data_IF_144927119388
#
_entry.id   IF_144927119388
#
_cell.length_a   1.000
_cell.length_b   1.000
_cell.length_c   1.000
_cell.angle_alpha   90.00
_cell.angle_beta   90.00
_cell.angle_gamma   90.00
#
_symmetry.space_group_name_H-M   'P 1'
#
loop_
_entity.id
_entity.type
_entity.pdbx_description
1 polymer ?
#
# COMPACT_ATOMS: atom_id res chain seq x y z
N UNK A 1 15.60 41.23 17.88
CA UNK A 1 15.23 42.46 17.84
C UNK A 1 15.01 43.11 16.84
N UNK A 2 15.46 42.53 15.30
CA UNK A 2 15.00 43.14 13.87
C UNK A 2 13.12 42.48 13.78
N UNK A 3 13.08 41.52 14.51
CA UNK A 3 11.68 40.73 14.02
C UNK A 3 10.87 41.74 14.98
N UNK A 4 11.00 42.36 15.58
CA UNK A 4 10.01 42.93 16.74
C UNK A 4 9.45 44.22 15.98
N UNK A 5 10.61 45.10 15.86
CA UNK A 5 10.77 46.24 14.60
C UNK A 5 10.37 46.07 13.42
N UNK A 6 10.11 44.58 12.83
CA UNK A 6 9.56 44.23 11.34
C UNK A 6 7.87 44.73 11.52
N UNK A 7 7.56 43.52 12.66
CA UNK A 7 6.45 43.82 13.03
C UNK A 7 5.43 45.22 13.39
N UNK A 8 6.25 45.87 14.59
CA UNK A 8 5.86 47.33 14.49
C UNK A 8 5.53 47.80 12.78
N UNK A 9 6.16 48.11 12.24
CA UNK A 9 6.26 48.63 11.20
C UNK A 9 5.20 48.21 10.11
N UNK A 10 5.09 46.79 9.89
CA UNK A 10 3.86 46.09 9.58
C UNK A 10 2.36 46.51 9.86
N UNK A 11 2.27 46.78 11.32
CA UNK A 11 1.02 47.57 12.10
C UNK A 11 0.88 48.52 11.86
N UNK A 12 1.66 49.58 12.05
CA UNK A 12 1.40 51.00 11.87
C UNK A 12 1.09 50.93 9.68
N UNK A 13 1.72 50.21 9.29
CA UNK A 13 1.43 50.38 7.59
C UNK A 13 -0.12 49.95 7.01
N UNK A 14 -1.04 49.23 8.49
CA UNK A 14 -1.90 48.50 7.97
C UNK A 14 -3.10 49.77 8.44
N UNK A 15 -2.79 50.19 9.91
CA UNK A 15 -3.36 51.13 10.58
C UNK A 15 -3.36 52.89 9.16
N UNK A 16 -2.27 52.85 9.05
CA UNK A 16 -2.44 54.47 8.55
C UNK A 16 -3.34 54.47 7.02
N UNK A 17 -3.25 53.34 5.98
CA UNK A 17 -3.80 53.26 5.12
C UNK A 17 -5.38 52.73 4.86
N UNK A 18 -6.04 52.76 5.65
CA UNK A 18 -7.11 51.76 6.29
C UNK A 18 -7.80 50.90 5.16
N UNK A 19 -6.35 49.91 4.65
CA UNK A 19 -6.97 49.02 3.92
C UNK A 19 -6.44 49.64 2.14
N UNK A 20 -6.50 50.75 2.18
CA UNK A 20 -6.61 50.92 1.03
C UNK A 20 -4.59 51.23 0.33
N UNK A 21 -4.44 50.69 -0.05
CA UNK A 21 -2.89 50.62 -0.64
C UNK A 21 -2.89 50.99 -2.02
N UNK A 22 -2.48 52.31 -2.07
CA UNK A 22 -2.60 52.73 -3.60
C UNK A 22 -1.06 52.65 -4.08
N UNK A 23 -0.97 51.34 -4.74
CA UNK A 23 0.46 50.75 -5.17
C UNK A 23 0.99 50.95 -6.81
N UNK A 24 1.92 51.84 -7.18
CA UNK A 24 2.58 52.04 -8.38
C UNK A 24 3.23 50.69 -8.38
N UNK A 25 3.04 50.20 -9.90
CA UNK A 25 4.35 49.31 -10.35
C UNK A 25 5.17 50.36 -11.05
N UNK A 26 6.60 49.91 -10.73
CA UNK A 26 7.83 50.45 -10.76
C UNK A 26 8.69 49.40 -11.72
N UNK A 27 8.12 48.51 -12.18
CA UNK A 27 9.37 47.28 -12.27
C UNK A 27 9.92 46.62 -11.52
N UNK A 28 9.17 45.04 -11.40
CA UNK A 28 9.81 44.07 -10.33
C UNK A 28 9.33 44.43 -8.98
N UNK A 29 8.84 45.32 -8.31
CA UNK A 29 8.81 45.31 -6.92
C UNK A 29 7.32 46.31 -6.40
N UNK A 30 6.78 45.80 -5.64
CA UNK A 30 5.52 46.63 -5.29
C UNK A 30 6.42 47.25 -3.63
N UNK A 31 6.16 48.99 -4.01
CA UNK A 31 6.37 49.82 -2.82
C UNK A 31 5.56 50.35 -1.94
N UNK A 32 5.36 50.83 -1.31
CA UNK A 32 4.25 51.69 -0.64
C UNK A 32 5.01 52.80 -0.95
N UNK A 33 3.92 53.62 -1.69
CA UNK A 33 4.32 55.33 -1.73
C UNK A 33 4.35 56.00 -0.34
N UNK A 34 3.59 55.84 0.53
CA UNK A 34 3.84 56.36 2.11
C UNK A 34 4.95 55.81 2.66
N UNK A 35 5.23 55.23 2.78
CA UNK A 35 6.37 54.79 3.69
C UNK A 35 7.91 53.84 3.49
N UNK A 36 7.96 53.69 1.90
CA UNK A 36 8.86 53.97 0.70
C UNK A 36 9.47 51.63 1.42
N UNK A 37 8.38 50.87 2.05
CA UNK A 37 8.47 49.64 1.95
C UNK A 37 8.36 48.80 0.85
N UNK A 38 9.75 48.28 0.48
CA UNK A 38 9.29 47.12 -0.29
C UNK A 38 8.42 45.96 0.37
N UNK A 39 7.24 45.50 -0.43
CA UNK A 39 6.39 43.93 0.29
C UNK A 39 7.54 43.16 -0.46
N UNK A 40 7.69 42.09 -0.08
CA UNK A 40 8.51 40.87 -0.52
C UNK A 40 7.64 40.34 -1.52
N UNK A 41 8.10 39.75 -2.65
CA UNK A 41 7.86 39.45 -3.84
C UNK A 41 6.01 38.00 -3.82
N UNK A 42 5.54 38.25 -4.36
CA UNK A 42 4.55 37.15 -3.91
C UNK A 42 5.39 35.69 -4.10
N UNK A 43 5.28 34.81 -2.75
CA UNK A 43 5.97 33.37 -3.00
C UNK A 43 5.44 32.79 -4.37
N UNK A 44 6.32 32.43 -5.25
CA UNK A 44 5.89 31.54 -6.24
C UNK A 44 5.50 30.52 -5.48
N UNK A 45 4.16 29.94 -6.14
CA UNK A 45 3.63 28.84 -5.48
C UNK A 45 4.76 27.39 -6.35
N UNK A 46 4.83 27.05 -4.61
CA UNK A 46 5.92 26.04 -4.91
C UNK A 46 5.44 24.78 -5.92
N UNK A 47 6.40 24.29 -6.84
CA UNK A 47 5.96 23.31 -7.81
C UNK A 47 4.63 22.33 -7.41
N UNK A 48 4.38 21.52 -7.77
CA UNK A 48 3.84 20.49 -7.08
C UNK A 48 4.56 19.38 -6.65
N UNK A 49 4.39 19.00 -5.59
CA UNK A 49 5.17 17.74 -5.13
C UNK A 49 5.28 16.70 -6.58
N UNK A 50 6.13 16.42 -6.85
CA UNK A 50 6.65 15.00 -7.86
C UNK A 50 5.58 14.30 -7.69
N UNK A 51 5.53 12.89 -8.02
CA UNK A 51 4.87 11.72 -8.28
C UNK A 51 5.98 10.65 -7.46
N UNK A 52 5.75 10.01 -6.14
CA UNK A 52 7.37 9.03 -5.78
C UNK A 52 7.49 8.67 -6.98
N UNK A 53 8.42 7.88 -6.97
CA UNK A 53 9.08 7.08 -8.10
C UNK A 53 8.07 5.78 -8.22
N UNK A 54 8.52 4.86 -9.14
CA UNK A 54 7.83 3.82 -8.96
C UNK A 54 8.32 2.57 -8.09
N UNK A 55 7.89 1.63 -6.98
CA UNK A 55 8.31 1.02 -6.71
C UNK A 55 9.21 -0.09 -7.17
N UNK A 56 10.59 -0.47 -6.67
CA UNK A 56 11.60 -1.27 -7.55
C UNK A 56 10.98 -2.33 -7.77
N UNK A 57 11.57 -2.94 -9.15
CA UNK A 57 11.02 -3.90 -9.61
C UNK A 57 11.31 -5.40 -8.23
N UNK A 58 10.24 -6.32 -8.13
CA UNK A 58 10.40 -7.22 -6.95
C UNK A 58 12.00 -8.08 -7.42
N UNK A 59 12.89 -8.14 -5.60
CA UNK A 59 14.41 -8.80 -6.55
C UNK A 59 13.86 -10.31 -7.00
N UNK A 60 15.17 -10.77 -8.15
CA UNK A 60 14.24 -12.63 -8.15
C UNK A 60 14.51 -13.26 -6.83
N UNK A 61 14.02 -14.46 -7.54
CA UNK A 61 13.89 -15.52 -6.25
C UNK A 61 15.02 -15.43 -5.99
N UNK A 62 15.34 -15.94 -4.58
CA UNK A 62 16.88 -16.03 -4.18
C UNK A 62 16.95 -17.84 -5.06
N UNK A 63 18.55 -17.62 -4.62
CA UNK A 63 18.88 -19.02 -5.16
C UNK A 63 18.73 -20.10 -3.99
N UNK A 64 18.34 -20.63 -4.49
CA UNK A 64 18.06 -21.42 -3.14
C UNK A 64 19.07 -22.47 -3.66
N UNK A 65 20.18 -22.55 -2.50
CA UNK A 65 21.25 -23.67 -1.67
C UNK A 65 20.90 -24.86 -1.44
N UNK A 66 20.91 -25.85 -1.98
CA UNK A 66 20.92 -27.28 -1.62
C UNK A 66 19.60 -27.57 -0.33
N UNK A 67 18.35 -27.06 -0.56
CA UNK A 67 17.38 -28.42 -0.29
C UNK A 67 16.53 -28.33 -1.20
N UNK A 68 16.33 -29.71 -0.86
CA UNK A 68 15.70 -30.70 -2.44
C UNK A 68 14.00 -30.11 -2.48
N UNK A 69 13.78 -29.60 -3.61
CA UNK A 69 12.76 -29.13 -3.82
C UNK A 69 11.43 -29.85 -3.17
N UNK A 70 11.04 -29.14 -2.18
CA UNK A 70 9.50 -29.70 -1.97
C UNK A 70 8.93 -29.48 -3.62
N UNK A 71 8.40 -30.66 -4.13
CA UNK A 71 7.34 -30.89 -5.11
C UNK A 71 6.30 -29.98 -5.27
N UNK A 72 5.46 -29.47 -6.53
CA UNK A 72 4.62 -29.04 -6.68
C UNK A 72 3.49 -29.21 -5.83
N UNK A 73 2.86 -28.43 -5.10
CA UNK A 73 1.79 -28.51 -4.33
C UNK A 73 0.51 -29.74 -4.85
N UNK A 74 0.50 -30.72 -4.25
CA UNK A 74 0.19 -31.95 -4.50
C UNK A 74 -1.72 -32.00 -4.63
N UNK A 75 -2.83 -31.92 -5.45
CA UNK A 75 -3.92 -31.62 -5.60
C UNK A 75 -4.49 -32.54 -4.67
N UNK A 76 -3.75 -33.83 -3.91
CA UNK A 76 -5.33 -34.78 -3.68
C UNK A 76 -5.07 -34.73 -1.95
N UNK A 77 -3.88 -34.12 -1.82
CA UNK A 77 -3.56 -34.05 -0.68
C UNK A 77 -3.85 -32.59 0.27
N UNK A 78 -5.01 -31.84 -0.48
CA UNK A 78 -5.11 -30.61 -0.24
C UNK A 78 -5.17 -29.94 1.73
N UNK A 79 -5.37 -30.90 2.96
CA UNK A 79 -5.72 -31.07 4.46
C UNK A 79 -4.01 -30.43 4.55
N UNK A 80 -3.06 -31.13 3.94
CA UNK A 80 -1.75 -30.82 4.43
C UNK A 80 -1.72 -29.43 4.18
N UNK A 81 -1.70 -28.35 3.79
CA UNK A 81 -1.47 -27.11 3.16
C UNK A 81 -2.48 -26.23 4.20
N UNK A 82 -3.46 -26.68 4.98
CA UNK A 82 -4.07 -26.27 5.81
C UNK A 82 -3.45 -25.35 7.01
N UNK A 83 -2.24 -25.78 7.42
CA UNK A 83 -1.63 -25.58 8.75
C UNK A 83 -0.69 -24.35 8.37
N UNK A 84 -0.39 -24.19 7.21
CA UNK A 84 0.32 -23.20 7.14
C UNK A 84 -0.01 -21.73 6.11
N UNK A 85 -0.76 -22.25 5.33
CA UNK A 85 -1.84 -20.91 5.17
C UNK A 85 -2.08 -19.91 6.21
N UNK A 86 -2.38 -19.00 6.07
CA UNK A 86 -2.45 -17.28 7.19
C UNK A 86 -3.01 -16.13 6.52
N UNK A 87 -4.09 -16.09 7.08
CA UNK A 87 -4.74 -14.70 6.84
C UNK A 87 -4.96 -13.82 8.09
N UNK A 88 -4.05 -12.52 7.57
CA UNK A 88 -3.56 -11.50 8.62
C UNK A 88 -4.74 -10.36 7.93
N UNK A 89 -5.55 -10.05 8.82
CA UNK A 89 -6.80 -9.11 8.47
C UNK A 89 -6.22 -7.41 8.34
N UNK A 90 -5.15 -7.29 9.47
CA UNK A 90 -4.82 -6.02 9.47
C UNK A 90 -3.07 -6.48 9.82
N UNK A 91 -2.77 -5.93 8.86
CA UNK A 91 -0.81 -6.28 8.70
C UNK A 91 -0.29 -4.86 9.57
N UNK A 92 0.54 -5.35 10.55
CA UNK A 92 1.53 -4.06 11.44
C UNK A 92 2.24 -3.54 10.60
N UNK A 93 2.54 -3.73 9.10
CA UNK A 93 3.43 -2.95 8.16
C UNK A 93 2.43 -1.83 7.60
N UNK A 94 1.52 -1.84 7.36
CA UNK A 94 0.49 -1.19 6.12
C UNK A 94 -0.69 -1.00 6.71
N UNK A 95 -1.23 -1.57 7.77
CA UNK A 95 -2.25 -1.43 8.57
C UNK A 95 -3.96 -2.69 7.40
N UNK A 96 -3.36 -3.06 5.98
CA UNK A 96 -4.30 -4.07 4.92
C UNK A 96 -3.85 -5.18 5.51
N UNK A 97 -5.00 -5.81 4.59
CA UNK A 97 -4.72 -7.08 4.32
C UNK A 97 -3.43 -7.73 3.98
N UNK A 98 -2.73 -8.47 4.54
CA UNK A 98 -1.61 -9.60 3.76
C UNK A 98 -2.34 -10.93 4.27
N UNK A 99 -2.39 -11.73 2.96
CA UNK A 99 -2.33 -13.40 3.17
C UNK A 99 -0.74 -14.16 3.08
N UNK A 100 -0.35 -15.00 3.56
CA UNK A 100 0.75 -15.83 3.24
C UNK A 100 0.58 -17.38 3.20
N UNK A 101 0.96 -17.98 1.77
CA UNK A 101 0.68 -19.12 0.87
C UNK A 101 1.44 -19.89 1.97
N UNK A 102 0.99 -21.22 1.82
CA UNK A 102 2.25 -22.20 2.19
C UNK A 102 3.28 -22.05 1.48
N UNK A 103 4.29 -22.36 2.22
CA UNK A 103 5.52 -22.48 2.21
C UNK A 103 5.83 -23.41 1.19
N UNK A 104 5.07 -24.81 0.59
CA UNK A 104 5.38 -25.69 -0.12
C UNK A 104 4.41 -24.82 -1.72
N UNK A 105 4.42 -23.66 -1.59
CA UNK A 105 3.88 -23.23 -3.06
C UNK A 105 4.97 -21.87 -3.09
N UNK A 106 5.50 -21.61 -2.04
CA UNK A 106 7.20 -20.82 -2.85
C UNK A 106 8.05 -21.51 -4.06
N UNK A 107 7.97 -20.18 -4.95
CA UNK A 107 8.56 -21.03 -6.23
C UNK A 107 7.20 -21.93 -7.24
N UNK A 108 6.20 -21.79 -6.71
CA UNK A 108 5.19 -22.37 -7.70
C UNK A 108 4.08 -21.67 -8.31
N UNK A 109 3.55 -20.26 -7.60
CA UNK A 109 2.74 -19.49 -7.78
C UNK A 109 3.12 -18.34 -8.93
N UNK A 110 1.92 -18.67 -9.40
CA UNK A 110 1.60 -18.10 -10.92
C UNK A 110 0.41 -16.60 -10.50
N UNK A 111 -0.23 -16.56 -9.62
CA UNK A 111 -1.22 -15.59 -9.48
C UNK A 111 -2.13 -15.66 -8.34
N UNK A 112 -2.35 -14.74 -7.75
CA UNK A 112 -2.99 -14.87 -6.22
C UNK A 112 -3.97 -13.46 -6.51
N UNK A 113 -5.40 -13.68 -6.03
CA UNK A 113 -6.63 -13.24 -5.95
C UNK A 113 -7.96 -13.33 -5.24
N UNK A 114 -8.42 -12.60 -4.48
CA UNK A 114 -10.12 -12.60 -4.22
C UNK A 114 -10.61 -12.61 -4.54
N UNK A 115 -12.17 -13.76 -4.83
CA UNK A 115 -12.93 -14.12 -5.21
C UNK A 115 -14.22 -14.40 -4.57
N UNK A 116 -15.63 -13.89 -5.06
CA UNK A 116 -16.62 -13.91 -4.19
C UNK A 116 -17.66 -15.27 -5.52
N UNK A 117 -18.29 -16.48 -5.16
CA UNK A 117 -18.80 -16.73 -5.98
C UNK A 117 -18.61 -17.39 -7.09
N UNK A 118 -17.24 -17.39 -7.18
CA UNK A 118 -16.72 -17.74 -8.65
C UNK A 118 -15.91 -17.00 -9.24
N UNK A 119 -16.01 -15.29 -8.74
CA UNK A 119 -16.08 -14.22 -9.43
C UNK A 119 -14.70 -13.66 -9.19
N UNK A 120 -14.04 -12.78 -9.73
CA UNK A 120 -12.68 -12.12 -9.05
C UNK A 120 -13.04 -11.03 -8.61
N UNK A 121 -12.68 -10.52 -7.11
CA UNK A 121 -13.33 -9.33 -6.95
C UNK A 121 -11.82 -8.30 -6.97
N UNK A 122 -10.64 -8.67 -6.48
CA UNK A 122 -9.21 -8.29 -6.08
C UNK A 122 -8.00 -9.00 -6.57
N UNK A 123 -7.17 -8.32 -7.36
CA UNK A 123 -6.11 -8.93 -7.87
C UNK A 123 -5.25 -8.45 -6.97
N UNK A 124 -4.36 -10.05 -6.32
CA UNK A 124 -3.12 -9.50 -4.96
C UNK A 124 -1.95 -9.12 -5.69
N UNK A 125 -1.27 -8.26 -4.93
CA UNK A 125 0.05 -8.10 -5.02
C UNK A 125 0.89 -9.15 -4.10
N UNK A 126 1.63 -9.91 -4.79
CA UNK A 126 2.63 -10.51 -4.48
C UNK A 126 3.92 -9.39 -3.75
N UNK A 127 4.78 -9.21 -2.61
CA UNK A 127 5.54 -8.95 -2.15
C UNK A 127 6.47 -9.35 -1.88
N UNK A 128 6.91 -10.61 -2.06
CA UNK A 128 7.94 -11.51 -2.18
C UNK A 128 8.18 -12.63 -0.79
N UNK A 129 9.03 -13.47 0.10
CA UNK A 129 9.12 -14.41 0.37
C UNK A 129 9.43 -13.99 1.57
N UNK A 130 9.05 -14.01 2.77
CA UNK A 130 9.31 -13.75 4.16
C UNK A 130 8.69 -14.86 5.19
N UNK A 131 9.09 -14.73 6.17
CA UNK A 131 8.44 -15.75 7.60
C UNK A 131 8.45 -17.28 7.53
N UNK A 132 9.83 -17.58 7.10
CA UNK A 132 9.09 -19.18 7.20
C UNK A 132 9.05 -19.36 5.40
N UNK A 133 9.93 -19.14 4.81
CA UNK A 133 9.90 -18.98 2.96
C UNK A 133 8.55 -19.24 2.31
N UNK A 134 7.36 -17.93 3.00
CA UNK A 134 6.17 -18.14 2.55
C UNK A 134 6.32 -17.01 1.98
N UNK A 135 5.38 -17.30 0.76
CA UNK A 135 4.99 -15.81 0.02
C UNK A 135 3.93 -15.47 0.24
N UNK A 136 4.14 -13.76 0.24
CA UNK A 136 3.30 -12.81 0.99
C UNK A 136 2.06 -12.31 -0.04
N UNK A 137 0.95 -11.68 -0.06
CA UNK A 137 0.19 -11.49 -1.33
C UNK A 137 -0.51 -10.32 -0.23
N UNK A 138 -0.51 -8.91 -0.63
CA UNK A 138 -1.11 -8.18 0.05
C UNK A 138 -2.34 -7.76 -1.18
N UNK A 139 -3.34 -6.73 -0.29
CA UNK A 139 -4.48 -6.11 -0.63
C UNK A 139 -4.99 -4.64 -0.32
N UNK A 140 -5.92 -4.55 -0.95
CA UNK A 140 -5.94 -2.59 -1.02
C UNK A 140 -6.76 -2.66 0.79
N UNK A 141 -7.74 -3.50 0.77
CA UNK A 141 -8.85 -3.53 2.12
C UNK A 141 -7.84 -4.29 3.60
N UNK A 142 -8.46 -3.43 4.75
CA UNK A 142 -8.30 -4.49 5.74
C UNK A 142 -9.33 -5.74 5.05
N UNK A 143 -8.88 -6.89 5.96
CA UNK A 143 -9.55 -7.94 6.16
C UNK A 143 -11.03 -7.70 6.16
N UNK A 144 -11.57 -7.47 6.96
CA UNK A 144 -12.77 -6.63 7.49
C UNK A 144 -13.92 -5.77 6.17
N UNK A 145 -12.75 -5.20 5.41
CA UNK A 145 -13.14 -4.53 4.15
C UNK A 145 -14.27 -5.82 3.11
N UNK A 146 -13.75 -6.88 2.99
CA UNK A 146 -14.29 -8.06 2.39
C UNK A 146 -15.13 -8.82 2.54
N UNK A 147 -16.46 -9.59 2.04
CA UNK A 147 -17.52 -10.07 2.25
C UNK A 147 -16.90 -11.00 3.07
N UNK A 148 -18.02 -11.63 3.88
CA UNK A 148 -18.15 -12.83 4.01
C UNK A 148 -18.42 -14.01 3.51
N UNK A 149 -17.07 -14.98 3.67
CA UNK A 149 -17.20 -16.48 2.67
C UNK A 149 -16.35 -15.78 1.43
N UNK A 150 -15.60 -14.90 1.43
CA UNK A 150 -14.52 -14.36 0.28
C UNK A 150 -13.70 -15.50 0.31
N UNK A 151 -12.81 -15.91 -0.86
CA UNK A 151 -11.75 -16.95 -1.09
C UNK A 151 -10.50 -16.32 -1.35
N UNK A 152 -9.66 -16.31 -0.46
CA UNK A 152 -8.33 -16.52 -1.08
C UNK A 152 -8.05 -17.55 -2.28
N UNK A 153 -7.63 -16.87 -3.25
CA UNK A 153 -7.36 -17.73 -4.76
C UNK A 153 -5.84 -17.98 -4.71
N UNK A 154 -4.87 -19.08 -5.06
CA UNK A 154 -4.04 -19.21 -5.81
C UNK A 154 -3.50 -20.15 -6.28
N UNK A 155 -3.10 -19.48 -8.12
CA UNK A 155 -2.86 -20.44 -9.11
C UNK A 155 -1.44 -21.04 -8.75
N UNK A 156 -1.27 -22.11 -9.40
CA UNK A 156 -0.01 -22.78 -9.49
C UNK A 156 0.60 -22.81 -10.51
N UNK A 157 1.89 -23.58 -11.39
CA UNK A 157 2.00 -23.17 -12.40
C UNK A 157 1.89 -24.80 -13.48
N UNK A 158 1.55 -25.90 -12.23
CA UNK A 158 0.40 -26.42 -13.11
C UNK A 158 -0.95 -25.98 -13.41
N UNK A 159 -1.30 -24.68 -12.61
CA UNK A 159 -2.24 -24.24 -13.24
C UNK A 159 -3.60 -24.79 -12.73
N UNK A 160 -3.63 -25.62 -11.68
CA UNK A 160 -4.32 -25.49 -10.41
C UNK A 160 -4.77 -24.77 -9.22
N UNK A 161 -5.76 -24.03 -9.21
CA UNK A 161 -6.51 -23.08 -8.46
C UNK A 161 -6.66 -23.84 -6.62
N UNK A 162 -6.20 -22.75 -5.86
CA UNK A 162 -6.19 -23.36 -4.47
C UNK A 162 -7.17 -22.51 -3.76
N UNK A 163 -7.93 -22.80 -3.36
CA UNK A 163 -9.17 -21.72 -2.74
C UNK A 163 -9.37 -22.09 -0.99
N UNK A 164 -8.53 -20.94 -0.44
CA UNK A 164 -9.13 -20.66 0.83
C UNK A 164 -10.22 -19.75 1.49
N UNK A 165 -12.12 -21.03 1.80
CA UNK A 165 -12.96 -19.52 2.08
C UNK A 165 -12.62 -19.20 3.51
N UNK A 166 -13.06 -17.78 3.62
CA UNK A 166 -12.65 -17.30 4.84
C UNK A 166 -14.12 -16.85 5.42
N UNK A 167 -14.61 -17.03 5.99
CA UNK A 167 -15.86 -17.34 6.56
C UNK A 167 -15.84 -15.87 7.61
N UNK A 168 -15.06 -15.45 8.11
CA UNK A 168 -14.63 -14.13 8.61
C UNK A 168 -13.55 -13.13 8.64
N UNK A 169 -13.70 -12.54 7.84
CA UNK A 169 -12.61 -11.99 6.92
C UNK A 169 -11.87 -11.00 7.92
N UNK A 170 -12.72 -10.10 9.29
CA UNK A 170 -11.75 -9.37 10.36
C UNK A 170 -11.26 -9.55 11.50
N UNK A 171 -11.06 -11.22 10.96
CA UNK A 171 -10.51 -12.13 12.09
C UNK A 171 -9.37 -12.84 11.47
N UNK A 172 -8.17 -12.98 12.21
CA UNK A 172 -7.02 -13.66 11.88
C UNK A 172 -7.18 -15.43 11.90
N UNK A 173 -7.07 -16.25 10.76
CA UNK A 173 -7.42 -17.30 10.34
C UNK A 173 -6.71 -18.42 9.55
N UNK A 174 -6.44 -19.67 9.14
CA UNK A 174 -5.51 -20.34 9.14
C UNK A 174 -4.45 -20.95 9.88
N UNK A 175 -3.53 -21.51 9.85
CA UNK A 175 -3.55 -22.57 10.95
C UNK A 175 -3.60 -23.84 11.30
N UNK A 176 -4.28 -24.09 10.53
CA UNK A 176 -4.94 -25.62 9.89
C UNK A 176 -6.80 -25.90 10.57
N UNK A 177 -6.62 -24.30 10.27
CA UNK A 177 -8.49 -24.12 10.65
C UNK A 177 -9.47 -23.94 9.39
N UNK A 178 -8.66 -23.75 8.17
CA UNK A 178 -9.11 -23.73 6.81
C UNK A 178 -8.55 -24.70 5.70
N UNK A 179 -8.97 -25.83 5.32
CA UNK A 179 -8.62 -26.49 4.16
C UNK A 179 -8.98 -26.11 3.03
N UNK A 180 -8.13 -26.09 2.11
CA UNK A 180 -8.24 -25.18 0.94
C UNK A 180 -9.04 -26.18 0.34
N UNK A 181 -9.62 -26.08 -0.58
CA UNK A 181 -10.20 -26.46 -1.86
C UNK A 181 -9.39 -26.55 -3.39
N UNK A 182 -9.21 -27.39 -4.14
CA UNK A 182 -8.59 -26.90 -5.44
C UNK A 182 -9.86 -27.30 -6.38
N UNK A 183 -9.52 -25.83 -7.57
CA UNK A 183 -10.58 -26.20 -8.78
C UNK A 183 -8.74 -26.64 -9.65
N UNK A 184 -8.75 -27.87 -10.31
CA UNK A 184 -8.08 -28.04 -11.11
C UNK A 184 -8.65 -27.29 -12.60
N UNK A 185 -7.41 -27.36 -13.52
CA UNK A 185 -7.68 -27.01 -14.69
C UNK A 185 -8.42 -28.08 -15.94
#
# INVERSE_FOLDING_TARGET
MEELIQRIRDWACKRLTDGKHDYKDVGYHWKCRICGHKIPDPIEPEPPPQPPPPPPPPPPPPDDGDGDPAGEPNPEKPGQYARDFLWKPVSESDGKLVALCPSAFTGHINSCWLEMDGSRIETGRGVGIYNGNRWHVRFNKVGGGYPPGVEFACKTDSGNVWLWKISTPSRRSGEGKIIPTVRTK
#
